data_IF_960807381710
#
_entry.id   IF_960807381710
#
_cell.length_a   1.000
_cell.length_b   1.000
_cell.length_c   1.000
_cell.angle_alpha   90.00
_cell.angle_beta   90.00
_cell.angle_gamma   90.00
#
_symmetry.space_group_name_H-M   'P 1'
#
loop_
_entity.id
_entity.type
_entity.pdbx_description
1 polymer ?
#
# COMPACT_ATOMS: atom_id res chain seq x y z
N UNK A 1 10.80 0.29 -8.58
CA UNK A 1 10.87 -1.14 -8.45
C UNK A 1 9.44 -1.89 -8.12
N UNK A 2 8.96 -3.09 -8.69
CA UNK A 2 7.27 -3.07 -8.06
C UNK A 2 7.76 -4.15 -6.99
N UNK A 3 6.85 -3.90 -5.78
CA UNK A 3 6.68 -4.34 -4.75
C UNK A 3 4.97 -5.16 -4.80
N UNK A 4 5.01 -6.52 -4.31
CA UNK A 4 3.51 -6.90 -4.17
C UNK A 4 3.19 -6.65 -3.00
N UNK A 5 2.04 -6.60 -2.64
CA UNK A 5 1.45 -6.06 -1.15
C UNK A 5 0.23 -6.82 -1.00
N UNK A 6 0.08 -7.59 0.19
CA UNK A 6 -1.22 -8.20 0.62
C UNK A 6 -1.87 -7.36 1.39
N UNK A 7 -3.26 -7.37 1.39
CA UNK A 7 -3.87 -6.97 2.55
C UNK A 7 -4.29 -8.13 3.67
N UNK A 8 -4.27 -8.21 4.59
CA UNK A 8 -4.09 -9.48 5.96
C UNK A 8 -5.51 -9.46 6.21
N UNK A 9 -5.87 -10.90 6.58
CA UNK A 9 -7.30 -11.40 6.44
C UNK A 9 -8.35 -11.27 5.07
N UNK A 10 -7.46 -10.33 4.02
CA UNK A 10 -8.57 -10.90 2.08
C UNK A 10 -7.78 -11.86 1.87
N UNK A 11 -8.42 -13.16 1.37
CA UNK A 11 -7.61 -13.94 0.57
C UNK A 11 -7.66 -13.74 -0.87
N UNK A 12 -6.37 -13.48 -1.59
CA UNK A 12 -6.05 -13.38 -2.72
C UNK A 12 -6.03 -11.68 -3.14
N UNK A 13 -5.60 -10.99 -2.38
CA UNK A 13 -5.43 -9.82 -1.82
C UNK A 13 -4.16 -8.80 -2.49
N UNK A 14 -3.42 -9.68 -3.00
CA UNK A 14 -2.15 -8.74 -3.44
C UNK A 14 -2.13 -7.99 -4.81
N UNK A 15 -1.72 -6.90 -4.70
CA UNK A 15 -1.93 -5.89 -5.44
C UNK A 15 -0.04 -4.80 -5.42
N UNK A 16 -0.10 -5.09 -6.95
CA UNK A 16 1.65 -4.03 -7.47
C UNK A 16 1.67 -2.82 -6.20
N UNK A 17 2.58 -2.21 -6.36
CA UNK A 17 3.07 -1.21 -5.87
C UNK A 17 4.15 -0.89 -6.37
N UNK A 18 4.37 0.54 -7.42
CA UNK A 18 5.64 1.00 -8.04
C UNK A 18 5.88 1.87 -7.16
N UNK A 19 7.52 2.40 -6.69
CA UNK A 19 8.01 3.40 -6.14
C UNK A 19 9.47 3.20 -7.00
N UNK A 20 10.06 4.42 -6.39
CA UNK A 20 11.83 4.04 -6.67
C UNK A 20 12.32 3.77 -6.00
N UNK A 21 13.80 3.31 -6.43
CA UNK A 21 14.57 1.90 -5.23
C UNK A 21 14.96 3.02 -4.58
N UNK A 22 15.21 4.68 -4.13
CA UNK A 22 15.35 5.15 -2.82
C UNK A 22 14.42 5.85 -2.45
N UNK A 23 13.25 5.63 -2.65
CA UNK A 23 12.06 6.01 -2.16
C UNK A 23 12.04 5.62 -0.51
N UNK A 24 11.74 6.72 0.36
CA UNK A 24 11.00 6.18 1.74
C UNK A 24 10.19 5.78 2.08
N UNK A 25 9.96 5.35 3.32
CA UNK A 25 9.14 4.37 3.49
C UNK A 25 7.62 5.06 3.90
N UNK A 26 7.98 5.74 4.27
CA UNK A 26 6.81 7.13 3.59
C UNK A 26 6.01 7.48 2.43
N UNK A 27 6.94 7.10 1.50
CA UNK A 27 6.22 7.14 0.37
C UNK A 27 5.74 6.53 -0.21
N UNK A 28 6.21 4.66 0.12
CA UNK A 28 5.27 3.86 -0.04
C UNK A 28 4.28 3.90 0.71
N UNK A 29 4.02 4.21 2.09
CA UNK A 29 2.50 4.58 2.18
C UNK A 29 1.83 5.39 1.77
N UNK A 30 2.35 6.05 1.21
CA UNK A 30 1.53 7.33 0.31
C UNK A 30 1.05 6.39 -0.58
N UNK A 31 1.75 6.24 -1.64
CA UNK A 31 1.38 4.79 -2.59
C UNK A 31 0.48 3.78 -2.61
N UNK A 32 0.75 3.42 -1.01
CA UNK A 32 -0.12 2.53 -1.17
C UNK A 32 -1.51 2.83 -0.19
N UNK A 33 -1.65 3.91 0.08
CA UNK A 33 -3.09 4.93 0.56
C UNK A 33 -3.74 5.70 -0.73
N UNK A 34 -2.79 6.17 -1.62
CA UNK A 34 -3.47 6.43 -3.49
C UNK A 34 -4.05 4.92 -3.80
N UNK A 35 -3.03 4.42 -4.18
CA UNK A 35 -3.95 2.64 -4.71
C UNK A 35 -5.33 1.82 -4.17
N UNK A 36 -5.24 2.00 -2.97
CA UNK A 36 -6.50 1.44 -2.07
C UNK A 36 -7.14 2.52 -1.34
N UNK A 37 -7.13 3.75 -1.89
CA UNK A 37 -8.05 4.58 -1.21
C UNK A 37 -9.84 4.57 -0.79
N UNK A 38 -10.14 3.76 -1.57
CA UNK A 38 -11.42 3.25 -1.06
C UNK A 38 -11.40 2.23 -0.56
N UNK A 39 -10.17 1.13 -0.18
CA UNK A 39 -10.22 -0.20 0.66
C UNK A 39 -9.82 0.23 1.86
N UNK A 40 -9.09 1.68 1.87
CA UNK A 40 -8.10 2.07 3.15
C UNK A 40 -9.08 3.05 4.12
N UNK A 41 -10.01 3.28 3.57
CA UNK A 41 -10.59 4.58 3.62
C UNK A 41 -10.80 4.73 5.34
N UNK A 42 -10.79 3.83 5.76
CA UNK A 42 -11.77 3.45 7.52
C UNK A 42 -10.43 2.95 8.28
N UNK A 43 -9.07 3.11 7.59
CA UNK A 43 -7.56 2.14 8.42
C UNK A 43 -7.36 3.25 8.55
N UNK A 44 -6.80 4.06 9.77
CA UNK A 44 -5.94 4.70 10.33
C UNK A 44 -4.59 4.36 10.12
N UNK A 45 -3.58 4.64 9.56
CA UNK A 45 -2.48 3.71 9.51
C UNK A 45 -1.35 4.75 10.23
N UNK A 46 -1.87 5.62 10.86
CA UNK A 46 -0.81 6.46 12.25
C UNK A 46 -1.08 5.82 13.51
N UNK A 47 -2.42 5.04 13.83
CA UNK A 47 -3.03 4.49 15.16
C UNK A 47 -2.42 3.05 15.63
#
# INVERSE_FOLDING_TARGET
MKLFCAIVGVAGSAFEVDIDEGASVSALKEAIKDKKKNDLKDVDADK
#
